data_IF_662242300600
#
_entry.id   IF_662242300600
#
_cell.length_a   1.000
_cell.length_b   1.000
_cell.length_c   1.000
_cell.angle_alpha   90.00
_cell.angle_beta   90.00
_cell.angle_gamma   90.00
#
_symmetry.space_group_name_H-M   'P 1'
#
loop_
_entity.id
_entity.type
_entity.pdbx_description
1 polymer ?
#
# COMPACT_ATOMS: atom_id res chain seq x y z
N UNK A 1 -42.17 -50.41 1.74
CA UNK A 1 -42.86 -51.26 1.09
C UNK A 1 -43.49 -49.86 0.41
N UNK A 2 -43.50 -50.03 -1.41
CA UNK A 2 -44.11 -48.77 -2.24
C UNK A 2 -43.61 -47.43 -2.04
N UNK A 3 -42.98 -47.15 -3.23
CA UNK A 3 -42.58 -47.47 -4.10
C UNK A 3 -43.89 -47.19 -5.78
N UNK A 4 -43.58 -46.54 -6.36
CA UNK A 4 -44.69 -46.20 -7.61
C UNK A 4 -44.31 -45.36 -9.06
N UNK A 5 -43.52 -45.56 -9.82
CA UNK A 5 -43.03 -44.91 -10.54
C UNK A 5 -44.06 -43.85 -11.84
N UNK A 6 -43.78 -43.83 -12.71
CA UNK A 6 -44.18 -42.31 -13.73
C UNK A 6 -45.00 -42.46 -14.94
N UNK A 7 -46.23 -41.92 -14.95
CA UNK A 7 -46.95 -41.75 -16.32
C UNK A 7 -46.64 -41.07 -17.06
N UNK A 8 -45.81 -41.70 -18.43
CA UNK A 8 -45.68 -41.34 -20.05
C UNK A 8 -47.28 -41.26 -20.73
N UNK A 9 -47.69 -40.09 -20.89
CA UNK A 9 -48.46 -40.05 -22.32
C UNK A 9 -48.26 -39.97 -23.48
N UNK A 10 -48.33 -40.40 -24.45
CA UNK A 10 -47.96 -40.33 -25.78
C UNK A 10 -49.20 -39.36 -26.26
N UNK A 11 -49.34 -39.51 -27.56
CA UNK A 11 -49.89 -38.92 -29.30
C UNK A 11 -51.18 -38.79 -29.01
N UNK A 12 -51.95 -37.65 -29.47
CA UNK A 12 -52.73 -38.05 -31.15
C UNK A 12 -52.20 -36.86 -32.28
N UNK A 13 -51.93 -37.24 -33.07
CA UNK A 13 -51.62 -37.12 -34.18
C UNK A 13 -53.44 -36.42 -34.91
N UNK A 14 -53.70 -35.28 -35.33
CA UNK A 14 -54.93 -35.20 -36.50
C UNK A 14 -54.17 -34.44 -37.68
N UNK A 15 -53.97 -34.81 -38.49
CA UNK A 15 -53.82 -34.20 -40.27
C UNK A 15 -55.28 -33.35 -40.13
N UNK A 16 -55.13 -32.00 -40.93
CA UNK A 16 -56.49 -31.62 -42.09
C UNK A 16 -55.71 -30.37 -42.75
N UNK A 17 -55.58 -31.08 -44.09
CA UNK A 17 -55.02 -30.58 -45.01
C UNK A 17 -56.24 -29.56 -45.07
N UNK A 18 -56.50 -28.32 -45.37
CA UNK A 18 -56.97 -27.18 -46.57
C UNK A 18 -56.19 -26.16 -46.93
N UNK A 19 -56.07 -26.05 -48.25
CA UNK A 19 -55.38 -25.37 -49.16
C UNK A 19 -56.13 -24.06 -49.56
N UNK A 20 -55.85 -22.66 -48.98
CA UNK A 20 -56.24 -21.59 -49.91
C UNK A 20 -55.02 -21.04 -50.47
N UNK A 21 -55.34 -20.43 -51.57
CA UNK A 21 -53.88 -19.44 -52.41
C UNK A 21 -53.86 -18.17 -51.88
N UNK A 22 -52.64 -17.43 -51.81
CA UNK A 22 -52.52 -16.41 -52.19
C UNK A 22 -52.96 -14.78 -52.53
N UNK A 23 -51.63 -14.07 -51.51
CA UNK A 23 -51.42 -13.17 -51.46
C UNK A 23 -50.12 -12.30 -51.41
N UNK A 24 -49.61 -12.68 -51.87
CA UNK A 24 -47.97 -11.70 -52.29
C UNK A 24 -47.55 -10.81 -51.46
N UNK A 25 -47.01 -10.84 -50.15
CA UNK A 25 -46.53 -9.08 -49.80
C UNK A 25 -44.64 -9.83 -50.03
N UNK A 26 -44.32 -8.56 -50.37
CA UNK A 26 -42.98 -8.96 -50.77
C UNK A 26 -42.03 -8.73 -49.06
N UNK A 27 -41.41 -9.90 -48.84
CA UNK A 27 -39.99 -10.13 -48.02
C UNK A 27 -39.09 -9.40 -47.71
N UNK A 28 -39.07 -8.42 -47.19
CA UNK A 28 -38.00 -7.63 -46.74
C UNK A 28 -37.62 -8.31 -45.61
N UNK A 29 -36.64 -9.60 -45.66
CA UNK A 29 -36.05 -10.40 -45.15
C UNK A 29 -34.87 -9.59 -44.82
N UNK A 30 -34.53 -8.43 -44.44
CA UNK A 30 -33.31 -7.83 -43.92
C UNK A 30 -33.04 -8.75 -42.56
N UNK A 31 -32.04 -10.10 -42.71
CA UNK A 31 -31.67 -10.32 -41.52
C UNK A 31 -30.60 -9.43 -41.02
N UNK A 32 -30.66 -8.59 -40.16
CA UNK A 32 -29.80 -7.86 -39.71
C UNK A 32 -29.26 -8.42 -38.44
N UNK A 33 -27.94 -9.24 -39.00
CA UNK A 33 -27.23 -9.44 -38.06
C UNK A 33 -26.97 -8.73 -37.07
N UNK A 34 -27.56 -8.51 -35.80
CA UNK A 34 -27.06 -7.82 -34.90
C UNK A 34 -26.09 -8.65 -34.30
N UNK A 35 -24.46 -8.13 -34.95
CA UNK A 35 -23.67 -9.06 -33.80
C UNK A 35 -23.65 -8.34 -32.44
N UNK A 36 -24.26 -9.43 -32.04
CA UNK A 36 -24.09 -9.14 -29.76
C UNK A 36 -22.11 -8.99 -30.07
N UNK A 37 -22.65 -7.27 -29.73
CA UNK A 37 -21.38 -7.05 -29.14
C UNK A 37 -20.95 -7.43 -28.05
N UNK A 38 -19.74 -8.36 -27.92
CA UNK A 38 -20.03 -9.11 -26.47
C UNK A 38 -19.06 -8.16 -26.01
N UNK A 39 -19.62 -7.79 -24.81
CA UNK A 39 -18.78 -6.60 -23.78
C UNK A 39 -17.46 -7.16 -22.96
N UNK A 40 -16.52 -6.22 -23.54
CA UNK A 40 -15.24 -6.87 -22.85
C UNK A 40 -14.56 -5.71 -21.79
N UNK A 41 -13.59 -6.44 -21.35
CA UNK A 41 -13.12 -5.48 -19.99
C UNK A 41 -11.82 -5.83 -20.24
N UNK A 42 -11.16 -4.62 -20.66
CA UNK A 42 -9.60 -4.75 -20.69
C UNK A 42 -8.60 -4.39 -19.74
N UNK A 43 -7.96 -5.05 -19.02
CA UNK A 43 -6.92 -4.02 -18.38
C UNK A 43 -5.54 -4.41 -18.47
N UNK A 44 -5.01 -3.57 -18.54
CA UNK A 44 -3.42 -2.86 -19.20
C UNK A 44 -2.71 -2.41 -18.11
N UNK A 45 -1.61 -3.10 -18.27
CA UNK A 45 -0.92 -4.45 -18.49
C UNK A 45 -1.50 -5.44 -17.94
N UNK A 46 -1.71 -6.79 -18.21
CA UNK A 46 -2.35 -7.92 -17.39
C UNK A 46 -1.95 -8.32 -16.79
N UNK A 47 -0.61 -8.01 -16.13
CA UNK A 47 0.01 -8.23 -14.65
C UNK A 47 0.71 -7.30 -14.31
N UNK A 48 1.21 -7.15 -13.82
CA UNK A 48 2.45 -5.91 -13.13
C UNK A 48 2.95 -6.19 -11.63
N UNK A 49 4.01 -5.14 -11.53
CA UNK A 49 4.38 -4.99 -9.89
C UNK A 49 3.21 -4.28 -9.51
N UNK A 50 3.16 -4.60 -7.87
CA UNK A 50 2.08 -3.45 -7.15
C UNK A 50 2.22 -2.36 -6.98
N UNK A 51 3.11 -1.70 -7.36
CA UNK A 51 3.51 -0.18 -7.78
C UNK A 51 2.99 0.32 -8.60
N UNK A 52 2.70 -0.10 -9.46
CA UNK A 52 2.71 0.23 -11.26
C UNK A 52 1.10 0.64 -11.34
N UNK A 53 0.70 1.69 -12.19
CA UNK A 53 -0.18 1.73 -12.56
C UNK A 53 -1.18 0.59 -13.85
N UNK A 54 -2.50 0.76 -13.56
CA UNK A 54 -3.33 0.01 -14.92
C UNK A 54 -4.34 1.14 -15.68
N UNK A 55 -4.23 0.74 -16.55
CA UNK A 55 -5.36 1.32 -17.63
C UNK A 55 -6.51 0.21 -17.78
N UNK A 56 -8.09 0.79 -16.89
CA UNK A 56 -8.81 -0.39 -17.33
C UNK A 56 -10.05 0.39 -17.81
N UNK A 57 -10.31 -0.23 -19.12
CA UNK A 57 -11.10 0.27 -20.26
C UNK A 57 -12.55 -1.01 -20.23
N UNK A 58 -14.36 -0.77 -20.48
CA UNK A 58 -14.84 -1.64 -21.27
C UNK A 58 -15.50 -1.26 -22.12
N UNK A 59 -15.39 -1.84 -23.53
CA UNK A 59 -15.82 -2.00 -24.46
C UNK A 59 -17.13 -2.66 -25.20
N UNK A 60 -18.03 -2.63 -26.13
CA UNK A 60 -19.10 -3.18 -26.68
C UNK A 60 -20.28 -3.01 -25.55
N UNK A 61 -20.50 -2.05 -24.80
CA UNK A 61 -21.78 -1.89 -24.02
C UNK A 61 -23.10 -1.06 -24.73
N UNK A 62 -23.99 -1.17 -24.52
CA UNK A 62 -25.03 -0.36 -25.55
C UNK A 62 -24.74 1.47 -24.74
N UNK A 63 -25.27 2.04 -25.44
CA UNK A 63 -24.80 3.64 -25.66
C UNK A 63 -25.66 4.33 -24.34
N UNK A 64 -24.95 4.82 -23.34
CA UNK A 64 -25.48 5.73 -22.24
C UNK A 64 -25.52 4.18 -21.12
N UNK A 65 -25.26 2.87 -21.09
CA UNK A 65 -25.77 1.91 -20.58
C UNK A 65 -25.04 2.14 -18.93
N UNK A 66 -26.08 1.80 -17.69
CA UNK A 66 -25.34 2.14 -16.86
C UNK A 66 -25.08 0.64 -16.43
N UNK A 67 -23.78 0.38 -16.04
CA UNK A 67 -22.70 -0.52 -15.27
C UNK A 67 -22.61 -0.20 -13.98
N UNK A 68 -21.88 -0.78 -13.28
CA UNK A 68 -21.34 -1.30 -11.93
C UNK A 68 -19.80 -1.85 -12.28
N UNK A 69 -18.86 -1.58 -12.37
CA UNK A 69 -17.33 -1.90 -12.24
C UNK A 69 -17.22 -2.79 -10.50
N UNK A 70 -16.39 -3.63 -10.51
CA UNK A 70 -17.39 -4.43 -9.35
C UNK A 70 -15.17 -4.59 -9.30
N UNK A 71 -14.31 -4.66 -8.39
CA UNK A 71 -13.24 -5.31 -7.81
C UNK A 71 -13.26 -6.02 -6.52
N UNK A 72 -12.83 -7.37 -6.78
CA UNK A 72 -12.98 -8.37 -5.62
C UNK A 72 -11.71 -9.22 -5.20
N UNK A 73 -11.09 -9.21 -4.17
CA UNK A 73 -9.82 -9.80 -3.74
C UNK A 73 -9.98 -10.39 -2.70
N UNK A 74 -9.38 -11.85 -2.16
CA UNK A 74 -8.87 -11.80 -0.87
C UNK A 74 -7.11 -12.09 -0.46
N UNK A 75 -7.30 -11.69 0.77
CA UNK A 75 -5.79 -11.53 1.34
C UNK A 75 -5.39 -12.97 2.02
N UNK A 76 -4.42 -13.08 2.67
CA UNK A 76 -3.68 -14.30 2.85
C UNK A 76 -4.34 -14.98 4.31
N UNK A 77 -5.16 -14.48 4.61
CA UNK A 77 -6.12 -14.69 6.13
C UNK A 77 -7.27 -15.28 5.01
N UNK A 78 -7.78 -15.38 4.32
CA UNK A 78 -9.09 -15.25 3.50
C UNK A 78 -10.29 -14.15 3.52
N UNK A 79 -9.87 -13.50 3.95
CA UNK A 79 -10.49 -12.05 4.20
C UNK A 79 -11.05 -11.51 2.86
N UNK A 80 -12.14 -11.36 2.87
CA UNK A 80 -12.49 -10.55 1.34
C UNK A 80 -12.73 -8.98 1.45
N UNK A 81 -12.45 -8.57 0.54
CA UNK A 81 -11.98 -7.25 -0.07
C UNK A 81 -12.61 -6.64 -1.35
N UNK A 82 -13.48 -5.93 -1.31
CA UNK A 82 -14.19 -5.73 -2.42
C UNK A 82 -13.98 -4.05 -2.75
N UNK A 83 -14.34 -3.82 -3.75
CA UNK A 83 -15.09 -2.00 -4.29
C UNK A 83 -15.99 -2.23 -5.52
N UNK A 84 -16.66 -1.46 -5.68
CA UNK A 84 -17.19 -1.11 -6.58
C UNK A 84 -17.33 0.50 -6.58
N UNK A 85 -17.81 1.11 -8.62
CA UNK A 85 -18.01 2.39 -8.71
C UNK A 85 -19.09 2.46 -9.64
N UNK A 86 -19.65 3.49 -9.89
CA UNK A 86 -20.74 3.08 -10.83
C UNK A 86 -20.35 3.91 -11.84
N UNK A 87 -20.66 3.67 -13.72
CA UNK A 87 -20.17 4.20 -14.73
C UNK A 87 -21.07 4.46 -15.65
N UNK A 88 -21.69 5.18 -16.37
CA UNK A 88 -22.54 5.27 -17.33
C UNK A 88 -21.63 5.19 -18.59
N UNK A 89 -21.61 4.51 -19.47
CA UNK A 89 -21.24 4.30 -21.04
C UNK A 89 -21.19 5.61 -21.87
N UNK A 90 -20.63 6.01 -22.70
CA UNK A 90 -20.56 7.54 -23.77
C UNK A 90 -20.97 6.77 -25.07
N UNK A 91 -21.62 7.21 -25.77
CA UNK A 91 -22.34 7.14 -26.97
C UNK A 91 -22.13 6.20 -28.07
N UNK A 92 -20.61 6.08 -27.67
CA UNK A 92 -20.02 4.27 -28.91
C UNK A 92 -19.92 3.52 -27.30
N UNK A 93 -20.57 3.07 -26.55
CA UNK A 93 -20.60 1.93 -25.81
C UNK A 93 -18.90 1.69 -24.80
N UNK A 94 -18.69 3.07 -24.56
CA UNK A 94 -16.79 2.68 -23.60
C UNK A 94 -17.23 2.99 -22.36
N UNK A 95 -16.77 2.62 -21.29
CA UNK A 95 -16.30 2.98 -20.10
C UNK A 95 -14.50 3.16 -19.76
N UNK A 96 -14.11 4.03 -19.76
CA UNK A 96 -13.04 4.60 -19.39
C UNK A 96 -11.84 5.12 -18.30
N UNK A 97 -11.72 4.45 -17.33
CA UNK A 97 -11.47 4.97 -15.90
C UNK A 97 -10.58 6.29 -15.55
N UNK A 98 -9.72 6.06 -16.81
CA UNK A 98 -8.90 7.32 -17.22
C UNK A 98 -9.23 8.39 -17.42
N UNK A 99 -11.08 8.95 -17.97
CA UNK A 99 -11.12 10.01 -18.60
C UNK A 99 -12.78 10.60 -18.00
N UNK A 100 -13.09 8.92 -17.62
CA UNK A 100 -14.68 8.92 -17.19
C UNK A 100 -14.59 8.80 -15.86
N UNK A 101 -15.90 10.01 -14.90
CA UNK A 101 -15.71 10.20 -13.59
C UNK A 101 -17.09 8.90 -13.33
N UNK A 102 -16.60 8.25 -11.98
CA UNK A 102 -17.32 7.19 -11.24
C UNK A 102 -18.21 8.46 -11.18
N UNK A 103 -19.96 7.92 -10.62
CA UNK A 103 -20.93 8.65 -10.41
C UNK A 103 -21.67 7.87 -9.04
N UNK A 104 -20.64 6.95 -8.33
CA UNK A 104 -20.95 6.65 -6.50
C UNK A 104 -20.48 5.04 -6.35
N UNK A 105 -20.80 4.72 -5.39
CA UNK A 105 -20.46 3.30 -5.09
C UNK A 105 -18.88 3.89 -4.34
N UNK A 106 -18.01 3.30 -3.67
CA UNK A 106 -17.22 3.47 -2.69
C UNK A 106 -15.95 4.29 -3.18
N UNK A 107 -16.12 4.77 -4.10
CA UNK A 107 -15.46 6.36 -5.25
C UNK A 107 -16.18 6.69 -5.90
N UNK A 108 -16.10 8.14 -6.28
CA UNK A 108 -16.64 9.15 -6.89
C UNK A 108 -15.47 9.91 -8.10
N UNK A 109 -15.99 10.81 -9.11
CA UNK A 109 -15.32 11.19 -10.24
C UNK A 109 -14.31 10.59 -10.76
N UNK A 110 -13.30 11.39 -11.02
CA UNK A 110 -11.84 10.61 -12.21
C UNK A 110 -11.17 9.75 -11.18
N UNK A 111 -10.90 8.38 -10.54
CA UNK A 111 -10.07 8.19 -10.30
C UNK A 111 -9.74 6.65 -10.62
N UNK A 112 -8.27 6.57 -11.76
CA UNK A 112 -7.93 5.39 -12.43
C UNK A 112 -7.95 4.10 -11.50
N UNK A 113 -7.21 4.07 -10.54
CA UNK A 113 -7.23 3.35 -9.60
C UNK A 113 -7.87 2.94 -8.36
N UNK A 114 -9.33 3.76 -8.51
CA UNK A 114 -9.98 3.71 -7.66
C UNK A 114 -10.73 2.18 -6.97
N UNK A 115 -10.85 1.20 -8.11
CA UNK A 115 -11.04 0.07 -7.96
C UNK A 115 -10.16 -0.18 -6.96
N UNK A 116 -9.22 -0.33 -6.56
CA UNK A 116 -7.85 -0.81 -6.23
C UNK A 116 -7.22 -0.39 -5.33
N UNK A 117 -7.80 1.21 -4.85
CA UNK A 117 -6.97 2.24 -3.82
C UNK A 117 -8.33 2.30 -2.77
N UNK A 118 -9.39 1.90 -3.11
CA UNK A 118 -11.08 1.73 -2.45
C UNK A 118 -11.59 0.36 -1.74
N UNK A 119 -10.37 -0.77 -1.84
CA UNK A 119 -10.86 -1.82 -1.40
C UNK A 119 -11.00 -1.93 -0.04
N UNK A 120 -12.20 -2.00 0.23
CA UNK A 120 -12.64 -1.99 1.98
C UNK A 120 -13.09 -3.67 2.30
N UNK A 121 -13.12 -3.87 3.41
CA UNK A 121 -13.66 -5.29 3.68
C UNK A 121 -14.91 -5.80 3.23
N UNK A 122 -15.68 -6.76 3.18
CA UNK A 122 -16.92 -7.24 2.07
C UNK A 122 -17.76 -6.99 3.06
N UNK A 123 -19.34 -7.09 3.16
CA UNK A 123 -20.27 -6.46 4.26
C UNK A 123 -20.75 -7.55 4.82
N UNK A 124 -19.86 -8.90 5.09
CA UNK A 124 -20.08 -10.04 5.65
C UNK A 124 -19.11 -10.33 6.40
N UNK A 125 -17.38 -9.31 6.51
CA UNK A 125 -16.34 -9.18 6.94
C UNK A 125 -16.60 -8.26 8.34
N UNK A 126 -15.22 -7.97 9.11
CA UNK A 126 -15.72 -7.11 9.82
C UNK A 126 -14.68 -5.79 9.62
N UNK A 127 -15.51 -4.91 9.49
CA UNK A 127 -15.56 -3.72 8.63
C UNK A 127 -13.90 -2.88 9.10
N UNK A 128 -13.43 -2.95 10.30
CA UNK A 128 -12.00 -2.85 10.86
C UNK A 128 -10.98 -3.51 10.45
N UNK A 129 -11.13 -4.39 9.41
CA UNK A 129 -10.23 -5.42 9.12
C UNK A 129 -9.44 -3.93 8.20
N UNK A 130 -7.68 -4.05 8.72
CA UNK A 130 -7.05 -4.04 7.76
C UNK A 130 -6.44 -4.92 6.47
N UNK A 131 -6.10 -4.35 5.44
CA UNK A 131 -5.55 -5.68 3.75
C UNK A 131 -4.37 -6.01 4.39
N UNK A 132 -4.30 -7.29 4.82
CA UNK A 132 -2.60 -7.69 4.89
C UNK A 132 -2.23 -8.62 4.35
N UNK A 133 -0.70 -8.00 3.58
CA UNK A 133 0.38 -8.46 2.64
C UNK A 133 1.38 -9.43 3.66
N UNK A 134 1.79 -10.56 3.64
CA UNK A 134 3.00 -10.96 4.09
C UNK A 134 3.77 -12.27 3.55
N UNK A 135 2.79 -12.58 2.51
CA UNK A 135 3.53 -13.75 1.21
C UNK A 135 4.04 -12.74 0.06
N UNK A 136 4.92 -11.98 0.12
CA UNK A 136 5.63 -11.39 -1.20
C UNK A 136 5.73 -12.25 -2.53
N UNK A 137 5.94 -13.21 -2.27
CA UNK A 137 6.55 -14.03 -3.24
C UNK A 137 4.53 -14.69 -3.85
N UNK A 138 3.68 -14.33 -4.06
CA UNK A 138 3.00 -14.55 -4.35
C UNK A 138 1.81 -13.30 -4.60
N UNK A 139 1.45 -13.31 -5.94
CA UNK A 139 0.86 -12.01 -6.05
C UNK A 139 -0.79 -11.73 -5.44
N UNK A 140 -0.99 -10.46 -5.45
CA UNK A 140 -2.09 -10.46 -4.98
C UNK A 140 -3.03 -10.64 -6.53
N UNK A 141 -4.24 -11.31 -6.37
CA UNK A 141 -4.29 -11.84 -7.63
C UNK A 141 -6.52 -10.55 -7.33
N UNK A 142 -6.83 -9.80 -8.42
CA UNK A 142 -7.79 -8.74 -8.46
C UNK A 142 -8.98 -9.78 -9.41
N UNK A 143 -10.02 -9.80 -9.18
CA UNK A 143 -10.73 -10.06 -10.11
C UNK A 143 -11.83 -8.53 -10.33
N UNK A 144 -12.00 -8.21 -11.43
CA UNK A 144 -12.31 -6.68 -12.28
C UNK A 144 -13.49 -7.54 -12.45
N UNK A 145 -14.93 -7.22 -12.70
CA UNK A 145 -15.89 -7.57 -12.96
C UNK A 145 -16.73 -6.50 -13.89
N UNK A 146 -17.80 -6.33 -14.88
CA UNK A 146 -18.68 -5.44 -14.79
C UNK A 146 -20.29 -6.41 -14.87
N UNK A 147 -20.80 -5.37 -14.41
CA UNK A 147 -22.52 -5.91 -13.95
C UNK A 147 -23.37 -4.42 -14.47
N UNK A 148 -24.35 -5.17 -15.12
CA UNK A 148 -25.40 -4.14 -15.66
C UNK A 148 -26.14 -3.53 -14.62
N UNK A 149 -26.03 -2.13 -15.06
CA UNK A 149 -26.93 -0.95 -13.58
C UNK A 149 -26.04 -1.19 -12.56
N UNK A 150 -26.64 -0.22 -11.71
CA UNK A 150 -26.18 0.00 -10.50
C UNK A 150 -26.46 -0.48 -9.63
N UNK A 151 -25.18 -1.46 -8.93
CA UNK A 151 -26.04 -2.34 -7.91
C UNK A 151 -24.99 -2.19 -6.79
N UNK A 152 -25.53 -2.03 -5.75
CA UNK A 152 -24.89 -1.93 -4.34
C UNK A 152 -23.98 -3.59 -3.85
N UNK A 153 -22.78 -2.92 -2.69
CA UNK A 153 -22.34 -4.15 -2.66
C UNK A 153 -22.90 -5.45 -1.61
N UNK A 154 -23.91 -5.23 -1.06
CA UNK A 154 -24.88 -6.82 -0.91
C UNK A 154 -25.83 -7.30 -2.41
N UNK A 155 -25.54 -6.52 -3.01
CA UNK A 155 -26.00 -7.56 -4.03
C UNK A 155 -24.94 -8.39 -5.18
N UNK A 156 -23.80 -7.63 -5.11
CA UNK A 156 -22.81 -7.72 -5.65
C UNK A 156 -21.91 -9.12 -4.97
N UNK A 157 -22.16 -8.92 -3.67
CA UNK A 157 -22.17 -9.74 -2.90
C UNK A 157 -22.96 -11.13 -2.65
N UNK A 158 -24.02 -11.21 -2.79
CA UNK A 158 -25.55 -12.41 -2.91
C UNK A 158 -24.83 -13.47 -3.95
N UNK A 159 -25.15 -14.45 -3.06
CA UNK A 159 -25.33 -16.16 -3.94
C UNK A 159 -26.13 -15.94 -4.78
N UNK A 160 -26.90 -15.03 -5.26
CA UNK A 160 -28.40 -15.91 -5.84
C UNK A 160 -28.59 -15.16 -7.63
N UNK A 161 -27.51 -13.81 -6.93
CA UNK A 161 -27.40 -12.57 -8.45
C UNK A 161 -26.86 -11.85 -8.41
N UNK A 162 -25.75 -11.97 -9.59
CA UNK A 162 -25.37 -11.14 -10.41
C UNK A 162 -24.48 -12.16 -11.62
N UNK A 163 -24.99 -12.62 -12.33
CA UNK A 163 -24.13 -12.71 -13.81
C UNK A 163 -23.22 -11.51 -14.23
N UNK A 164 -21.95 -11.60 -13.92
CA UNK A 164 -21.05 -10.37 -14.64
C UNK A 164 -21.46 -10.41 -16.15
N UNK A 165 -21.24 -9.50 -16.92
CA UNK A 165 -21.02 -8.85 -18.40
C UNK A 165 -20.14 -9.86 -19.00
N UNK A 166 -19.28 -9.08 -18.30
CA UNK A 166 -17.32 -10.07 -18.02
C UNK A 166 -16.64 -9.56 -17.03
N UNK A 167 -15.92 -10.05 -16.91
CA UNK A 167 -14.60 -10.42 -15.96
C UNK A 167 -13.10 -10.70 -16.38
N UNK A 168 -12.32 -10.43 -15.63
CA UNK A 168 -10.70 -10.27 -15.34
C UNK A 168 -10.00 -10.78 -14.36
N UNK A 169 -9.26 -11.64 -14.20
CA UNK A 169 -8.16 -11.67 -13.13
C UNK A 169 -7.02 -10.64 -13.37
N UNK A 170 -6.86 -10.37 -12.98
CA UNK A 170 -5.54 -8.78 -12.88
C UNK A 170 -4.62 -9.88 -11.49
N UNK A 171 -2.90 -9.77 -11.85
CA UNK A 171 -2.41 -9.99 -10.79
C UNK A 171 -0.98 -9.24 -10.48
N UNK A 172 -1.19 -8.39 -9.12
CA UNK A 172 -0.40 -7.07 -8.77
C UNK A 172 0.86 -8.46 -7.54
N UNK A 173 2.39 -7.87 -8.68
CA UNK A 173 3.30 -8.70 -7.83
C UNK A 173 4.14 -7.74 -6.95
N UNK A 174 4.54 -7.97 -6.07
CA UNK A 174 5.52 -7.49 -4.93
C UNK A 174 6.62 -7.60 -5.14
N UNK A 175 7.18 -8.61 -5.95
CA UNK A 175 8.59 -8.68 -6.30
C UNK A 175 8.65 -9.26 -8.11
N UNK A 176 9.41 -8.18 -8.69
CA UNK A 176 10.01 -8.24 -9.92
C UNK A 176 10.80 -9.72 -10.29
N UNK A 177 10.74 -10.49 -11.50
CA UNK A 177 11.38 -11.76 -11.66
C UNK A 177 12.91 -11.36 -11.34
N UNK A 178 13.70 -12.40 -10.81
CA UNK A 178 15.09 -12.86 -9.88
C UNK A 178 15.27 -11.73 -8.95
N UNK A 179 14.34 -10.95 -8.46
CA UNK A 179 14.62 -10.34 -7.13
C UNK A 179 14.99 -11.88 -6.08
N UNK A 180 16.09 -11.61 -5.12
CA UNK A 180 16.22 -12.85 -4.36
C UNK A 180 15.65 -12.39 -2.90
N UNK A 181 14.89 -13.44 -1.93
CA UNK A 181 14.33 -13.34 -0.90
C UNK A 181 14.95 -14.32 -0.16
N UNK A 182 16.09 -13.62 1.15
CA UNK A 182 17.28 -14.35 1.84
C UNK A 182 16.73 -13.94 2.98
N UNK A 183 16.43 -15.49 4.17
CA UNK A 183 15.44 -14.74 5.34
C UNK A 183 17.39 -14.30 6.34
N UNK A 184 17.43 -13.21 6.98
CA UNK A 184 18.35 -12.73 7.60
C UNK A 184 18.65 -13.60 9.15
N UNK A 185 19.02 -14.00 10.05
CA UNK A 185 20.14 -14.60 11.36
C UNK A 185 21.08 -14.18 11.40
N UNK A 186 21.52 -13.07 12.18
CA UNK A 186 22.95 -12.59 11.96
C UNK A 186 22.95 -12.15 13.17
N UNK A 187 23.81 -12.48 13.70
CA UNK A 187 24.01 -12.39 15.57
C UNK A 187 22.69 -12.02 16.14
N UNK A 188 22.33 -11.25 16.75
CA UNK A 188 20.44 -10.97 17.29
C UNK A 188 19.75 -10.64 16.02
N UNK A 189 20.01 -9.95 15.57
CA UNK A 189 19.55 -9.52 14.22
C UNK A 189 18.43 -10.44 13.31
N UNK A 190 17.07 -9.80 13.26
CA UNK A 190 16.26 -11.01 12.57
C UNK A 190 15.53 -10.26 11.43
N UNK A 191 15.39 -10.55 10.29
CA UNK A 191 14.61 -10.29 9.11
C UNK A 191 14.63 -10.77 7.88
N UNK A 192 14.47 -10.04 6.79
CA UNK A 192 14.80 -10.45 5.49
C UNK A 192 14.82 -9.62 3.99
N UNK A 193 16.38 -10.28 3.60
CA UNK A 193 17.20 -9.44 2.82
C UNK A 193 16.53 -9.31 1.72
N UNK A 194 16.17 -8.65 0.85
CA UNK A 194 15.92 -8.48 -0.61
C UNK A 194 17.02 -7.67 -1.99
N UNK A 195 17.63 -9.17 -2.35
CA UNK A 195 18.53 -8.20 -3.47
C UNK A 195 17.81 -8.17 -4.95
N UNK A 196 18.41 -7.07 -5.67
CA UNK A 196 18.27 -6.62 -6.97
C UNK A 196 18.58 -7.96 -8.10
N UNK A 197 18.08 -8.30 -9.20
CA UNK A 197 19.08 -9.26 -9.94
C UNK A 197 20.14 -8.29 -10.47
N UNK A 198 21.56 -9.38 -10.52
CA UNK A 198 22.31 -8.87 -11.64
C UNK A 198 23.35 -8.57 -10.50
N UNK A 199 24.74 -8.24 -10.90
CA UNK A 199 26.26 -8.55 -9.59
C UNK A 199 26.62 -7.40 -8.91
N UNK A 200 25.04 -6.27 -8.55
CA UNK A 200 25.85 -5.33 -8.11
C UNK A 200 26.57 -4.15 -8.16
N UNK A 201 27.27 -3.29 -7.16
CA UNK A 201 26.51 -3.24 -6.16
C UNK A 201 25.12 -2.04 -6.10
N UNK A 202 24.70 -2.75 -5.22
CA UNK A 202 22.90 -1.87 -4.85
C UNK A 202 23.22 -0.91 -3.94
N UNK A 203 22.59 0.35 -3.84
CA UNK A 203 22.47 0.97 -2.38
C UNK A 203 21.53 0.14 -1.56
N UNK A 204 22.49 0.20 -0.20
CA UNK A 204 21.87 -0.28 0.66
C UNK A 204 20.67 -0.06 1.56
N UNK A 205 19.70 0.07 1.79
CA UNK A 205 18.54 0.48 2.95
C UNK A 205 18.08 -0.77 4.11
N UNK A 206 17.71 -0.13 5.14
CA UNK A 206 17.30 -0.98 6.39
C UNK A 206 15.79 -0.50 6.18
N UNK A 207 14.53 -1.13 5.95
CA UNK A 207 13.44 -0.77 6.43
C UNK A 207 12.70 -1.62 7.53
N UNK A 208 11.77 -0.28 8.15
CA UNK A 208 10.90 -0.58 9.28
C UNK A 208 9.81 -0.14 9.47
N UNK A 209 8.69 -0.84 10.07
CA UNK A 209 7.05 -0.94 10.24
C UNK A 209 7.14 0.11 11.50
N UNK A 210 5.84 0.02 11.59
CA UNK A 210 5.23 0.52 13.42
C UNK A 210 5.28 -0.95 14.49
N UNK A 211 4.32 -0.72 14.90
CA UNK A 211 4.18 -0.90 16.11
C UNK A 211 3.03 -2.60 16.10
N UNK A 212 2.82 -3.04 14.43
CA UNK A 212 2.23 -4.40 14.00
C UNK A 212 3.03 -5.66 14.86
N UNK A 213 4.46 -5.49 14.95
CA UNK A 213 5.57 -6.54 15.30
C UNK A 213 5.05 -7.51 14.09
N UNK A 214 6.35 -8.83 14.31
CA UNK A 214 6.70 -9.54 13.36
C UNK A 214 7.64 -8.60 12.22
N UNK A 215 7.51 -9.42 10.98
CA UNK A 215 8.06 -8.77 9.81
C UNK A 215 7.57 -8.64 8.62
N UNK A 216 7.02 -7.37 8.30
CA UNK A 216 6.52 -6.67 7.03
C UNK A 216 7.60 -6.75 6.00
N UNK A 217 7.09 -7.25 5.14
CA UNK A 217 8.42 -7.71 3.99
C UNK A 217 8.03 -7.14 2.44
N UNK A 218 6.95 -6.53 2.43
CA UNK A 218 6.60 -5.78 1.10
C UNK A 218 6.93 -4.33 0.68
N UNK A 219 7.45 -3.57 1.37
CA UNK A 219 8.03 -2.55 1.07
C UNK A 219 9.90 -2.80 0.38
N UNK A 220 10.02 -3.61 1.25
CA UNK A 220 11.31 -4.16 1.01
C UNK A 220 11.59 -4.73 -0.22
N UNK A 221 10.60 -5.79 -0.84
CA UNK A 221 10.44 -6.10 -1.47
C UNK A 221 10.47 -5.48 -2.97
N UNK A 222 9.55 -4.33 -3.01
CA UNK A 222 9.38 -3.29 -4.08
C UNK A 222 10.40 -2.93 -4.29
N UNK A 223 11.19 -2.46 -2.97
CA UNK A 223 12.91 -1.85 -3.33
C UNK A 223 13.22 -2.14 -3.84
N UNK A 224 13.61 -3.52 -3.94
CA UNK A 224 14.63 -4.03 -4.66
C UNK A 224 14.33 -4.58 -5.97
N UNK A 225 13.06 -4.70 -6.13
CA UNK A 225 12.73 -4.62 -7.69
C UNK A 225 12.66 -3.21 -8.22
N UNK A 226 13.42 -2.41 -7.31
CA UNK A 226 13.93 -0.73 -7.98
C UNK A 226 14.78 -0.57 -7.48
N UNK A 227 16.19 -1.53 -7.70
CA UNK A 227 17.36 -1.83 -7.66
C UNK A 227 18.09 -1.35 -5.94
N UNK A 228 17.39 -1.52 -5.04
CA UNK A 228 18.34 -1.07 -4.00
C UNK A 228 17.98 -2.66 -3.07
N UNK A 229 19.17 -2.65 -2.68
CA UNK A 229 19.22 -4.09 -1.64
C UNK A 229 18.96 -3.87 -0.34
N UNK A 230 17.51 -4.17 0.13
CA UNK A 230 16.88 -3.70 1.16
C UNK A 230 16.58 -4.63 1.97
N UNK A 231 17.01 -4.65 3.53
CA UNK A 231 16.42 -5.60 4.23
C UNK A 231 15.42 -4.81 5.50
N UNK A 232 14.17 -5.67 5.05
CA UNK A 232 12.99 -6.08 6.29
C UNK A 232 13.60 -5.82 7.52
N UNK A 233 13.49 -5.05 8.32
CA UNK A 233 13.89 -5.28 9.51
C UNK A 233 13.01 -5.56 10.08
N UNK A 234 12.62 -6.79 11.29
CA UNK A 234 11.94 -6.98 12.50
C UNK A 234 12.79 -6.42 13.50
N UNK A 235 12.17 -5.96 15.17
CA UNK A 235 12.86 -5.59 15.95
C UNK A 235 12.25 -6.02 17.38
N UNK A 236 10.53 -6.43 17.34
CA UNK A 236 10.24 -7.32 18.19
C UNK A 236 8.81 -7.92 17.54
N UNK A 237 8.22 -8.77 18.62
CA UNK A 237 7.49 -9.89 18.13
C UNK A 237 7.66 -10.84 17.10
N UNK A 238 8.66 -11.12 16.77
CA UNK A 238 9.24 -12.18 15.77
C UNK A 238 10.33 -12.77 15.83
N UNK A 239 10.36 -14.22 15.54
CA UNK A 239 10.98 -15.39 16.03
C UNK A 239 11.77 -15.33 17.52
N UNK A 240 12.52 -15.01 18.24
CA UNK A 240 13.51 -15.16 19.29
C UNK A 240 13.74 -13.56 19.95
N UNK A 241 13.10 -12.49 18.90
CA UNK A 241 13.14 -11.02 19.33
C UNK A 241 12.20 -10.39 20.63
N UNK A 242 12.30 -9.92 21.68
CA UNK A 242 11.71 -9.29 22.91
C UNK A 242 9.83 -9.62 22.04
N UNK A 243 8.85 -9.72 23.00
CA UNK A 243 7.66 -9.55 22.60
C UNK A 243 6.88 -8.50 22.48
N UNK A 244 7.26 -7.26 23.59
CA UNK A 244 6.77 -6.68 23.39
C UNK A 244 7.96 -5.33 22.78
N UNK A 245 7.16 -3.91 23.15
CA UNK A 245 7.93 -2.42 23.15
C UNK A 245 8.59 -2.20 24.27
N UNK A 246 9.78 -2.73 25.45
CA UNK A 246 10.15 -2.41 26.75
C UNK A 246 11.17 -0.95 26.58
N UNK A 247 12.56 -1.82 25.96
CA UNK A 247 13.42 -0.59 25.67
C UNK A 247 13.78 -1.30 24.55
N UNK A 248 14.57 -0.11 23.61
CA UNK A 248 15.55 -0.50 22.22
C UNK A 248 16.81 -0.10 22.43
N UNK A 249 17.85 -0.94 22.28
CA UNK A 249 19.58 -0.93 21.99
C UNK A 249 19.81 -0.65 20.75
N UNK A 250 20.35 0.14 20.23
CA UNK A 250 20.96 0.79 19.04
C UNK A 250 22.04 -0.28 18.67
N UNK A 251 22.85 -0.90 19.70
CA UNK A 251 23.62 -2.12 19.22
C UNK A 251 22.69 -2.84 18.27
N UNK A 252 21.44 -3.49 18.58
CA UNK A 252 20.78 -4.14 17.54
C UNK A 252 20.49 -3.43 16.07
N UNK A 253 20.55 -2.14 16.05
CA UNK A 253 20.28 -1.78 14.82
C UNK A 253 21.61 -1.56 14.03
N UNK A 254 22.51 -1.00 14.87
CA UNK A 254 24.23 -1.15 14.22
C UNK A 254 24.60 -2.57 13.64
N UNK A 255 24.22 -3.74 14.46
CA UNK A 255 24.36 -4.81 13.67
C UNK A 255 23.95 -5.55 12.49
N UNK A 256 22.66 -4.45 12.20
CA UNK A 256 21.90 -4.95 11.10
C UNK A 256 22.67 -3.66 9.75
N UNK A 257 22.62 -2.56 9.99
CA UNK A 257 23.65 -1.78 9.54
C UNK A 257 25.36 -2.59 8.97
N UNK A 258 25.29 -3.15 10.05
CA UNK A 258 27.10 -4.06 10.08
C UNK A 258 26.54 -4.71 8.85
N UNK A 259 25.57 -5.60 8.77
CA UNK A 259 25.30 -7.31 8.21
C UNK A 259 25.29 -6.75 6.86
N UNK A 260 24.19 -5.43 6.30
CA UNK A 260 24.13 -4.96 4.94
C UNK A 260 25.27 -4.35 4.55
N UNK A 261 26.57 -3.97 5.19
CA UNK A 261 27.77 -2.84 5.02
C UNK A 261 28.57 -4.36 4.43
N UNK A 262 28.38 -5.58 5.21
CA UNK A 262 29.28 -6.70 4.95
C UNK A 262 28.97 -7.54 3.58
N UNK A 263 27.82 -7.11 2.62
CA UNK A 263 27.57 -8.28 2.15
C UNK A 263 28.55 -7.55 0.60
N UNK A 264 28.35 -8.58 -0.03
CA UNK A 264 29.10 -7.66 -1.36
C UNK A 264 28.33 -7.01 -2.32
N UNK A 265 26.91 -7.38 -2.48
CA UNK A 265 26.41 -6.89 -3.10
C UNK A 265 26.00 -5.40 -2.97
N UNK A 266 26.34 -4.86 -1.76
CA UNK A 266 25.72 -3.75 -1.07
C UNK A 266 27.23 -2.49 -1.32
N UNK A 267 26.76 -1.39 -1.57
CA UNK A 267 27.79 -0.05 -1.96
C UNK A 267 27.81 -0.25 -0.46
N UNK A 268 29.39 -0.32 -0.16
CA UNK A 268 29.80 -0.15 1.55
C UNK A 268 30.09 1.18 1.94
N UNK A 269 29.48 2.37 1.22
CA UNK A 269 30.32 3.25 2.03
C UNK A 269 29.15 4.02 2.82
N UNK A 270 28.02 3.46 2.78
CA UNK A 270 26.78 3.83 4.11
C UNK A 270 25.63 3.29 3.65
N UNK A 271 24.44 3.45 4.42
CA UNK A 271 23.00 3.02 4.04
C UNK A 271 21.94 4.14 4.48
N UNK A 272 21.00 3.94 3.70
CA UNK A 272 19.69 4.56 3.83
C UNK A 272 18.87 4.14 4.84
N UNK A 273 18.20 4.63 5.76
CA UNK A 273 17.33 3.58 6.55
C UNK A 273 15.66 4.34 6.28
N UNK A 274 14.39 3.58 6.20
CA UNK A 274 13.14 3.92 5.68
C UNK A 274 12.36 3.60 7.40
N UNK A 275 11.78 4.20 7.58
CA UNK A 275 10.57 3.79 8.20
C UNK A 275 9.16 4.89 8.60
N UNK A 276 8.26 3.46 8.87
CA UNK A 276 6.88 4.31 8.92
C UNK A 276 6.59 4.33 10.64
N UNK A 277 5.73 5.32 11.04
CA UNK A 277 5.38 5.53 12.31
C UNK A 277 6.59 5.18 13.39
N UNK A 278 6.23 3.97 14.52
CA UNK A 278 7.47 3.84 15.17
C UNK A 278 8.50 3.45 14.70
N UNK A 279 8.39 3.01 13.66
CA UNK A 279 9.99 2.72 12.46
C UNK A 279 10.26 3.94 11.92
N UNK A 280 9.87 5.13 11.82
CA UNK A 280 10.23 6.20 11.58
C UNK A 280 11.08 6.76 12.38
N UNK A 281 10.13 6.97 13.94
CA UNK A 281 11.08 6.93 15.37
C UNK A 281 12.55 6.59 15.15
N UNK A 282 12.96 5.09 14.66
CA UNK A 282 13.12 4.39 14.97
C UNK A 282 14.70 4.54 13.88
N UNK A 283 14.08 5.19 12.83
CA UNK A 283 15.00 5.26 11.69
C UNK A 283 15.77 6.58 12.09
N UNK A 284 14.83 7.70 12.60
CA UNK A 284 15.89 9.23 13.29
C UNK A 284 16.96 8.69 13.90
N UNK A 285 16.39 7.67 14.91
CA UNK A 285 17.50 7.11 16.10
C UNK A 285 18.73 6.36 15.86
N UNK A 286 18.66 5.47 14.89
CA UNK A 286 19.48 5.14 13.63
C UNK A 286 20.20 6.34 13.23
N UNK A 287 19.91 7.38 12.54
CA UNK A 287 20.46 8.15 11.75
C UNK A 287 21.62 9.11 12.62
N UNK A 288 20.49 9.41 14.05
CA UNK A 288 21.11 10.20 15.38
C UNK A 288 22.58 9.59 15.97
N UNK A 289 22.58 8.26 16.08
CA UNK A 289 23.49 7.32 16.29
C UNK A 289 24.21 6.16 15.77
N UNK A 290 24.29 6.35 14.79
CA UNK A 290 24.77 4.66 13.72
C UNK A 290 25.42 5.71 12.48
N UNK A 291 26.94 6.37 12.50
CA UNK A 291 27.82 7.17 11.90
C UNK A 291 27.55 6.71 10.29
N UNK A 292 27.21 5.33 10.06
CA UNK A 292 27.16 4.75 8.36
C UNK A 292 25.88 4.75 7.95
N UNK A 293 24.80 5.46 9.25
CA UNK A 293 23.49 5.97 8.47
C UNK A 293 23.43 7.27 7.60
N UNK A 294 23.72 6.89 6.71
CA UNK A 294 23.98 8.72 5.34
C UNK A 294 22.45 9.38 4.87
N UNK A 295 21.37 8.80 4.93
CA UNK A 295 19.87 8.90 4.71
C UNK A 295 18.97 8.36 5.19
N UNK A 296 18.01 9.20 5.63
CA UNK A 296 16.79 8.95 6.50
C UNK A 296 15.45 9.09 5.85
N UNK A 297 14.68 8.36 5.56
CA UNK A 297 13.50 8.68 5.43
C UNK A 297 12.12 8.32 6.69
N UNK A 298 11.79 8.94 7.04
CA UNK A 298 10.60 9.32 8.28
C UNK A 298 9.43 9.38 7.90
N UNK A 299 8.78 8.67 7.60
CA UNK A 299 7.44 8.58 7.20
C UNK A 299 6.47 8.63 8.29
N UNK A 300 5.78 9.33 8.47
CA UNK A 300 4.77 9.77 9.80
C UNK A 300 4.82 9.35 11.09
N UNK A 301 6.37 9.52 11.17
CA UNK A 301 7.10 8.90 12.70
C UNK A 301 6.84 9.88 13.47
N UNK A 302 7.54 9.79 14.79
CA UNK A 302 8.10 10.84 16.06
C UNK A 302 9.23 10.76 15.75
N UNK A 303 9.57 12.47 16.21
CA UNK A 303 10.56 13.28 16.49
C UNK A 303 11.19 12.83 17.73
N UNK A 304 10.32 12.35 18.62
CA UNK A 304 10.95 12.10 20.21
C UNK A 304 10.84 10.59 20.50
N UNK A 305 11.30 9.79 21.61
CA UNK A 305 10.94 8.79 21.78
C UNK A 305 10.01 8.19 22.44
N UNK A 306 9.08 7.46 21.90
CA UNK A 306 7.68 6.89 22.67
C UNK A 306 7.34 5.45 22.87
N UNK A 307 6.37 5.23 24.05
CA UNK A 307 6.75 4.36 24.84
C UNK A 307 7.85 3.02 25.37
N UNK A 308 9.00 3.37 24.71
CA UNK A 308 9.89 2.62 25.42
C UNK A 308 11.10 3.53 25.18
N UNK A 309 12.11 3.34 25.83
CA UNK A 309 13.08 3.75 26.16
C UNK A 309 13.92 3.67 25.24
N UNK A 310 15.31 4.55 24.46
CA UNK A 310 16.64 3.76 23.91
C UNK A 310 17.66 3.76 24.48
N UNK A 311 18.47 3.02 24.11
CA UNK A 311 20.16 2.83 24.92
C UNK A 311 21.46 2.90 24.00
N UNK A 312 21.68 3.79 24.54
CA UNK A 312 23.41 3.55 23.05
C UNK A 312 24.49 3.37 24.35
N UNK A 313 24.75 2.46 24.14
CA UNK A 313 26.35 1.79 25.61
C UNK A 313 24.99 1.73 26.85
N UNK A 314 26.30 2.88 27.65
CA UNK A 314 25.23 2.49 29.19
C UNK A 314 24.23 3.61 29.29
N UNK A 315 23.94 4.67 28.15
CA UNK A 315 23.25 5.88 27.98
C UNK A 315 22.00 5.50 27.98
N UNK A 316 20.82 6.37 28.28
CA UNK A 316 19.30 5.59 28.32
C UNK A 316 18.90 7.13 28.21
N UNK A 317 18.38 7.22 26.68
CA UNK A 317 17.12 8.26 25.85
C UNK A 317 16.01 7.63 26.38
N UNK A 318 15.01 8.69 27.55
CA UNK A 318 13.64 7.91 27.87
C UNK A 318 12.78 8.42 26.89
N UNK A 319 11.80 7.30 27.28
CA UNK A 319 10.76 7.80 26.10
C UNK A 319 9.83 9.27 26.68
N UNK A 320 9.46 9.75 25.95
CA UNK A 320 8.65 10.96 26.49
C UNK A 320 7.42 10.34 27.60
N UNK A 321 7.29 11.37 28.63
CA UNK A 321 6.07 10.34 29.93
C UNK A 321 4.99 10.82 29.52
N UNK A 322 3.95 10.01 30.02
CA UNK A 322 2.49 9.91 30.79
C UNK A 322 2.18 10.27 29.50
N UNK A 323 1.74 9.70 28.25
CA UNK A 323 0.94 9.18 27.19
C UNK A 323 -0.42 9.92 27.69
N UNK A 324 -1.29 11.13 27.38
CA UNK A 324 -2.17 11.71 27.86
C UNK A 324 -3.52 10.69 27.64
N UNK A 325 -3.79 9.86 28.14
CA UNK A 325 -4.73 8.62 27.74
C UNK A 325 -6.38 9.33 27.76
N UNK A 326 -6.52 10.63 28.75
CA UNK A 326 -7.24 11.66 29.05
C UNK A 326 -7.85 12.16 27.77
N UNK A 327 -6.51 12.57 26.66
CA UNK A 327 -6.79 13.36 25.73
C UNK A 327 -7.68 12.21 24.54
N UNK A 328 -7.32 11.15 24.20
CA UNK A 328 -7.47 10.02 23.05
C UNK A 328 -9.37 10.36 23.35
N UNK A 329 -9.76 10.36 21.67
CA UNK A 329 -11.48 10.29 21.63
C UNK A 329 -11.98 9.16 21.01
N UNK A 330 -12.90 8.92 21.44
CA UNK A 330 -14.26 8.15 20.57
C UNK A 330 -14.69 8.86 19.48
N UNK A 331 -14.47 8.21 18.60
CA UNK A 331 -16.27 8.35 17.90
C UNK A 331 -17.50 8.03 18.02
N UNK A 332 -18.76 8.43 17.53
CA UNK A 332 -19.82 7.40 17.59
C UNK A 332 -19.81 6.43 17.84
N UNK A 333 -19.21 6.24 16.65
CA UNK A 333 -18.71 4.16 16.14
C UNK A 333 -17.14 3.73 16.92
N UNK A 334 -17.32 4.49 17.93
CA UNK A 334 -16.19 3.45 19.09
C UNK A 334 -14.97 3.76 18.49
N UNK A 335 -14.18 4.59 17.51
CA UNK A 335 -13.16 4.32 16.92
C UNK A 335 -12.13 5.37 18.09
N UNK A 336 -11.02 4.84 18.06
CA UNK A 336 -10.14 5.83 18.78
C UNK A 336 -9.24 6.34 17.93
N UNK A 337 -9.39 8.06 17.93
CA UNK A 337 -8.66 9.13 17.23
C UNK A 337 -7.74 9.52 18.33
N UNK A 338 -6.72 9.48 18.23
CA UNK A 338 -5.34 9.93 18.70
C UNK A 338 -4.99 11.54 18.45
N UNK A 339 -5.47 12.34 17.45
CA UNK A 339 -5.08 13.50 16.79
C UNK A 339 -4.85 14.40 17.84
N UNK A 340 -5.27 14.55 18.70
CA UNK A 340 -5.52 15.92 19.85
C UNK A 340 -4.23 15.93 20.78
N UNK A 341 -3.56 16.97 19.87
CA UNK A 341 -2.14 17.10 21.17
C UNK A 341 -1.81 17.05 22.15
N UNK A 342 -1.39 15.33 21.61
CA UNK A 342 -1.42 14.64 22.89
C UNK A 342 0.14 14.64 23.48
N UNK A 343 1.14 15.40 22.94
CA UNK A 343 2.25 16.15 23.31
C UNK A 343 2.35 17.51 23.10
N UNK A 344 2.56 18.33 24.00
CA UNK A 344 2.91 19.52 23.52
C UNK A 344 4.51 19.44 22.90
N UNK A 345 4.33 20.83 22.37
CA UNK A 345 6.09 21.08 21.20
C UNK A 345 6.70 20.57 22.43
N UNK A 346 6.89 21.83 23.30
CA UNK A 346 7.79 22.42 24.93
C UNK A 346 8.11 20.70 25.10
N UNK A 347 6.88 19.88 25.43
CA UNK A 347 7.58 18.63 25.88
C UNK A 347 8.33 17.93 25.01
N UNK A 348 8.10 17.55 23.87
CA UNK A 348 8.87 16.95 22.04
C UNK A 348 9.98 17.22 22.35
N UNK A 349 10.20 19.26 22.65
CA UNK A 349 11.45 19.46 22.26
C UNK A 349 12.68 18.89 23.59
N UNK A 350 11.98 18.28 24.39
CA UNK A 350 12.90 18.32 25.52
C UNK A 350 12.91 16.53 25.23
N UNK A 351 12.23 15.77 24.86
CA UNK A 351 12.46 14.27 24.45
C UNK A 351 13.13 14.25 23.32
N UNK A 352 13.52 15.36 22.45
CA UNK A 352 13.79 14.84 21.09
C UNK A 352 14.85 13.96 20.60
N UNK A 353 15.03 13.36 19.34
CA UNK A 353 15.94 12.65 18.85
C UNK A 353 17.14 13.54 18.87
N UNK A 354 18.06 13.48 18.82
CA UNK A 354 19.89 14.05 18.86
C UNK A 354 19.94 13.86 17.45
N UNK A 355 19.11 14.32 16.52
CA UNK A 355 19.07 14.57 15.46
C UNK A 355 20.42 15.32 14.07
N UNK A 356 21.18 16.23 15.57
CA UNK A 356 22.01 17.34 14.82
C UNK A 356 23.31 16.98 15.29
N UNK A 357 23.21 15.69 15.71
CA UNK A 357 24.35 14.54 16.08
C UNK A 357 24.98 13.81 14.39
N UNK A 358 23.79 13.77 13.66
CA UNK A 358 23.73 12.86 12.28
C UNK A 358 24.45 13.74 11.32
N UNK A 359 24.95 13.06 10.23
CA UNK A 359 25.65 13.16 9.04
C UNK A 359 24.71 12.81 8.17
N UNK A 360 23.64 12.42 8.42
CA UNK A 360 22.77 11.75 6.94
C UNK A 360 21.90 13.10 6.53
N UNK A 361 21.11 12.38 5.48
CA UNK A 361 19.90 13.86 5.17
C UNK A 361 18.91 13.30 5.64
N UNK A 362 17.88 14.06 6.02
CA UNK A 362 16.63 14.03 5.95
C UNK A 362 15.71 14.23 5.39
N UNK A 363 14.66 13.19 5.00
CA UNK A 363 13.15 13.42 4.33
C UNK A 363 12.27 12.91 5.39
N UNK A 364 11.42 13.61 5.97
CA UNK A 364 10.30 13.74 6.50
C UNK A 364 8.91 13.51 5.26
N UNK A 365 8.32 13.02 5.44
CA UNK A 365 6.65 12.30 4.81
C UNK A 365 5.31 12.37 6.08
N UNK A 366 4.95 13.57 5.10
CA UNK A 366 3.77 13.52 6.06
C UNK A 366 2.34 13.29 5.65
N UNK A 367 1.27 12.78 5.71
CA UNK A 367 -0.08 12.50 5.80
C UNK A 367 -0.43 14.04 6.55
N UNK A 368 -1.20 15.04 6.21
CA UNK A 368 -1.89 15.71 6.99
C UNK A 368 -3.39 15.24 7.36
N UNK A 369 -3.63 14.47 6.89
CA UNK A 369 -4.93 14.15 7.75
C UNK A 369 -4.49 12.63 8.46
N UNK A 370 -3.34 12.58 8.70
CA UNK A 370 -2.87 11.69 9.76
C UNK A 370 -3.55 11.48 11.05
N UNK A 371 -4.61 10.83 11.76
CA UNK A 371 -5.00 10.45 12.97
C UNK A 371 -4.84 9.97 13.96
N UNK A 372 -3.40 9.09 14.06
CA UNK A 372 -3.11 8.57 14.96
C UNK A 372 -2.08 8.91 15.61
N UNK A 373 -1.13 9.97 15.03
CA UNK A 373 0.51 11.05 15.29
C UNK A 373 -0.42 12.10 14.65
N UNK A 374 -0.03 13.36 15.14
CA UNK A 374 -0.02 14.98 14.97
C UNK A 374 1.85 15.01 13.80
N UNK A 375 1.27 13.93 13.04
CA UNK A 375 2.96 14.01 11.97
C UNK A 375 3.74 15.27 11.64
N UNK A 376 2.48 16.18 11.34
CA UNK A 376 2.89 17.73 10.90
C UNK A 376 3.85 18.47 11.98
N UNK A 377 3.06 18.38 13.28
CA UNK A 377 3.27 19.04 14.29
C UNK A 377 4.80 18.01 14.25
N UNK A 378 4.89 16.93 14.34
CA UNK A 378 6.16 16.08 14.87
C UNK A 378 7.42 16.24 13.70
N UNK A 379 7.04 16.43 12.57
CA UNK A 379 7.92 17.11 11.21
C UNK A 379 8.57 18.34 11.65
N UNK A 380 7.52 19.42 12.18
CA UNK A 380 8.07 20.51 12.19
C UNK A 380 8.69 20.74 13.69
N UNK A 381 8.16 20.01 14.63
CA UNK A 381 9.58 20.46 15.76
C UNK A 381 10.58 19.80 15.30
N UNK A 382 10.78 18.81 14.44
CA UNK A 382 12.38 18.27 13.82
C UNK A 382 12.78 18.92 13.12
N UNK A 383 12.59 20.04 12.17
CA UNK A 383 12.53 21.03 11.57
C UNK A 383 13.37 21.95 12.28
N UNK A 384 12.46 22.41 13.50
CA UNK A 384 12.82 23.76 13.80
C UNK A 384 14.06 23.53 15.15
N UNK A 385 14.17 22.24 15.30
CA UNK A 385 15.20 21.83 16.19
C UNK A 385 16.20 21.65 15.13
N UNK A 386 16.33 21.03 14.00
CA UNK A 386 17.58 20.97 13.46
C UNK A 386 18.11 22.06 13.30
N UNK A 387 17.31 23.08 12.40
CA UNK A 387 17.55 24.53 12.10
C UNK A 387 18.41 25.07 13.23
N UNK A 388 17.97 24.96 14.76
CA UNK A 388 18.23 25.68 15.62
C UNK A 388 19.47 25.29 16.37
N UNK A 389 20.30 24.16 15.86
CA UNK A 389 21.32 23.83 15.95
C UNK A 389 22.03 23.43 14.65
N UNK A 390 21.73 24.34 13.82
CA UNK A 390 22.70 24.86 12.86
C UNK A 390 23.02 23.87 11.40
N UNK A 391 22.13 22.77 11.51
CA UNK A 391 22.40 21.66 11.48
C UNK A 391 23.03 21.68 9.93
N UNK A 392 23.89 20.41 9.33
CA UNK A 392 24.92 21.06 7.96
C UNK A 392 24.20 20.57 6.61
N UNK A 393 23.83 19.60 7.12
CA UNK A 393 23.08 18.55 5.89
C UNK A 393 22.16 18.72 5.35
N UNK A 394 21.47 18.50 4.37
CA UNK A 394 19.78 18.48 4.10
C UNK A 394 18.82 18.09 4.68
N UNK A 395 17.93 18.75 4.93
CA UNK A 395 16.53 18.12 5.28
C UNK A 395 15.30 18.87 4.94
N UNK A 396 14.36 18.00 4.22
CA UNK A 396 13.12 18.39 3.81
C UNK A 396 11.88 17.65 4.49
N UNK A 397 10.56 18.53 4.15
CA UNK A 397 9.58 18.33 4.70
C UNK A 397 8.43 17.89 3.45
N UNK A 398 7.99 16.77 2.66
CA UNK A 398 6.96 16.89 2.08
C UNK A 398 5.19 16.17 2.66
N UNK A 399 4.54 17.51 2.65
CA UNK A 399 2.90 17.14 3.28
C UNK A 399 2.07 16.75 2.14
N UNK A 400 1.14 16.08 2.90
CA UNK A 400 0.35 15.48 1.70
C UNK A 400 -1.32 15.44 2.33
N UNK A 401 -2.16 16.89 1.43
CA UNK A 401 -3.40 16.71 2.40
C UNK A 401 -3.96 15.50 1.57
N UNK A 402 -4.76 15.49 2.43
CA UNK A 402 -5.70 13.92 2.57
C UNK A 402 -5.79 12.85 2.59
N UNK A 403 -4.03 12.85 3.14
CA UNK A 403 -3.65 11.37 3.61
C UNK A 403 -3.28 11.13 4.98
N UNK A 404 -3.52 10.45 5.53
CA UNK A 404 -3.42 9.73 6.56
C UNK A 404 -2.31 9.08 7.20
N UNK A 405 -2.12 7.93 8.39
CA UNK A 405 -0.98 7.63 9.10
C UNK A 405 -0.01 6.54 7.94
N UNK A 406 -1.07 5.70 7.32
CA UNK A 406 -0.72 4.70 6.85
C UNK A 406 0.23 4.46 5.58
N UNK A 407 1.17 5.67 5.22
CA UNK A 407 1.53 6.10 3.82
C UNK A 407 2.11 4.52 3.57
N UNK A 408 2.08 3.57 3.39
CA UNK A 408 2.60 2.53 2.15
C UNK A 408 3.24 2.76 0.69
N UNK A 409 3.46 1.78 -0.28
CA UNK A 409 4.00 1.79 -0.99
C UNK A 409 2.70 1.62 -1.96
N UNK A 410 2.45 2.69 -3.33
CA UNK A 410 1.59 2.68 -4.18
C UNK A 410 0.21 1.76 -4.25
N UNK A 411 -0.62 1.93 -4.12
CA UNK A 411 -2.16 1.18 -4.61
C UNK A 411 -2.05 -0.30 -3.38
N UNK A 412 -1.25 0.41 -2.33
CA UNK A 412 -1.83 -0.33 -1.05
C UNK A 412 -3.32 0.53 -0.63
N UNK A 413 -4.09 -0.60 -0.60
CA UNK A 413 -5.95 -0.58 -0.09
C UNK A 413 -5.85 0.69 1.15
N UNK A 414 -6.79 2.01 0.96
CA UNK A 414 -6.63 3.00 1.80
C UNK A 414 -7.40 2.29 3.29
N UNK A 415 -7.10 2.64 3.95
CA UNK A 415 -7.32 1.80 5.34
C UNK A 415 -7.50 2.75 6.74
N UNK A 416 -9.10 3.88 6.99
CA UNK A 416 -9.43 4.40 7.57
C UNK A 416 -8.94 4.23 8.64
N UNK A 417 -9.50 3.41 9.09
CA UNK A 417 -9.39 2.56 10.49
C UNK A 417 -9.62 0.98 10.77
N UNK A 418 -8.75 0.02 11.42
CA UNK A 418 -8.37 -0.89 12.14
C UNK A 418 -8.48 -0.83 13.36
N UNK A 419 -8.53 -2.79 13.52
CA UNK A 419 -8.81 -3.28 14.97
C UNK A 419 -7.17 -3.11 15.14
N UNK A 420 -6.83 -2.69 16.43
CA UNK A 420 -5.03 -2.69 16.92
C UNK A 420 -5.37 -3.29 18.14
N UNK A 421 -4.77 -4.51 18.11
CA UNK A 421 -4.62 -5.80 19.16
C UNK A 421 -3.16 -5.34 19.94
N UNK A 422 -2.45 -4.41 19.87
CA UNK A 422 -1.21 -3.90 21.19
C UNK A 422 -1.60 -3.37 21.93
N UNK A 423 -1.95 -1.97 21.89
CA UNK A 423 -2.68 -1.18 23.12
C UNK A 423 -3.87 -1.37 23.41
N UNK A 424 -5.03 -0.64 22.15
CA UNK A 424 -5.82 -0.31 22.13
C UNK A 424 -7.21 -1.49 22.41
N UNK A 425 -6.96 -2.66 21.90
CA UNK A 425 -7.45 -3.67 21.86
C UNK A 425 -9.25 -3.22 21.53
N UNK A 426 -9.34 -2.17 20.61
CA UNK A 426 -10.20 -1.52 19.72
C UNK A 426 -9.86 -1.15 18.16
N UNK A 427 -10.49 -0.24 17.59
CA UNK A 427 -10.06 0.37 16.43
C UNK A 427 -9.88 1.57 16.76
N UNK A 428 -8.64 1.52 15.33
CA UNK A 428 -7.93 2.86 15.85
C UNK A 428 -8.26 4.03 14.16
N UNK A 429 -8.11 5.07 14.44
CA UNK A 429 -8.77 5.89 12.93
C UNK A 429 -6.99 6.09 12.60
N UNK A 430 -7.02 5.91 11.52
CA UNK A 430 -5.33 6.27 10.92
C UNK A 430 -5.53 7.48 9.69
N UNK A 431 -7.08 8.15 9.31
CA UNK A 431 -7.11 8.98 8.86
C UNK A 431 -7.01 9.39 6.76
N UNK A 432 -7.08 10.23 6.10
CA UNK A 432 -7.27 10.14 5.10
C UNK A 432 -8.20 9.77 4.10
N UNK A 433 -8.06 9.89 2.86
CA UNK A 433 -9.68 9.54 2.09
C UNK A 433 -8.82 8.73 1.16
N UNK A 434 -9.52 7.67 0.20
CA UNK A 434 -9.17 6.35 -0.52
C UNK A 434 -8.03 7.63 -1.85
N UNK A 435 -8.84 8.60 -2.41
CA UNK A 435 -8.31 8.92 -3.65
C UNK A 435 -6.92 9.60 -3.60
N UNK A 436 -6.76 10.72 -2.01
CA UNK A 436 -5.70 11.82 -1.99
C UNK A 436 -5.04 10.87 -1.24
N UNK A 437 -5.00 9.67 -0.73
CA UNK A 437 -3.77 9.18 0.21
C UNK A 437 -3.69 8.07 -1.15
N UNK A 438 -3.95 7.45 -1.98
CA UNK A 438 -3.31 6.84 -2.75
C UNK A 438 -2.55 7.50 -3.72
N UNK A 439 -3.31 9.04 -4.25
CA UNK A 439 -1.87 10.19 -4.90
C UNK A 439 -1.04 10.10 -3.70
N UNK A 440 -0.91 10.24 -2.60
CA UNK A 440 0.17 10.44 -1.97
C UNK A 440 1.38 9.41 -1.43
N UNK A 441 0.58 7.99 -1.84
CA UNK A 441 1.79 7.18 -1.55
C UNK A 441 2.39 6.83 -3.20
N UNK A 442 1.95 6.96 -4.25
CA UNK A 442 2.45 7.35 -5.41
C UNK A 442 3.54 8.23 -5.29
N UNK A 443 3.26 9.69 -5.02
CA UNK A 443 4.62 10.24 -4.52
C UNK A 443 5.20 10.63 -3.73
N UNK A 444 5.11 9.87 -2.43
CA UNK A 444 5.56 9.60 -1.17
C UNK A 444 6.79 8.31 -1.74
N UNK A 445 6.03 7.95 -2.32
CA UNK A 445 7.33 6.57 -3.15
C UNK A 445 8.24 7.12 -4.20
N UNK A 446 8.32 7.60 -4.66
CA UNK A 446 8.77 8.38 -5.83
C UNK A 446 9.65 9.29 -5.54
N UNK A 447 9.16 10.50 -4.45
CA UNK A 447 10.21 10.92 -3.51
C UNK A 447 11.29 10.17 -2.66
N UNK A 448 10.84 9.40 -2.38
CA UNK A 448 11.87 8.24 -1.04
C UNK A 448 12.75 7.42 -2.15
N UNK A 449 12.31 6.86 -3.27
CA UNK A 449 13.23 5.70 -3.96
C UNK A 449 14.29 7.11 -4.27
N UNK A 450 14.04 8.21 -4.83
CA UNK A 450 14.57 9.50 -5.67
C UNK A 450 15.85 9.99 -4.61
N UNK A 451 15.49 10.00 -3.11
CA UNK A 451 16.39 10.72 -2.03
C UNK A 451 16.97 9.82 -1.59
N UNK A 452 16.62 8.42 -1.63
CA UNK A 452 17.54 7.51 -0.94
C UNK A 452 18.81 7.33 -1.93
N UNK A 453 18.17 6.86 -3.20
CA UNK A 453 18.95 6.42 -4.60
C UNK A 453 20.42 7.63 -4.88
N UNK A 454 19.86 9.08 -4.66
CA UNK A 454 20.63 10.56 -4.61
C UNK A 454 21.94 10.30 -3.57
N UNK A 455 20.95 10.11 -2.10
CA UNK A 455 21.88 10.39 -1.10
C UNK A 455 22.87 9.45 -1.11
N UNK A 456 22.82 7.93 -1.43
CA UNK A 456 23.86 6.35 -1.68
C UNK A 456 24.56 6.49 -2.60
N UNK A 457 24.47 6.92 -3.52
CA UNK A 457 24.78 6.67 -5.03
C UNK A 457 25.78 7.88 -5.16
N UNK A 458 25.59 9.29 -5.35
CA UNK A 458 26.46 10.68 -5.50
C UNK A 458 27.27 10.63 -4.57
N UNK A 459 27.08 10.37 -3.39
CA UNK A 459 28.68 10.30 -2.37
C UNK A 459 29.37 9.35 -2.08
N UNK A 460 28.96 7.92 -3.27
CA UNK A 460 29.49 6.90 -3.35
C UNK A 460 31.06 7.35 -4.53
N UNK A 461 30.21 8.07 -5.47
CA UNK A 461 31.33 8.62 -6.56
C UNK A 461 32.32 9.38 -6.15
N UNK A 462 31.87 10.85 -5.14
CA UNK A 462 32.95 11.59 -4.50
C UNK A 462 33.66 11.16 -3.70
N UNK A 463 34.43 9.88 -2.92
CA UNK A 463 35.30 8.50 -2.76
C UNK A 463 35.75 7.93 -3.79
N UNK A 464 35.30 7.57 -4.66
CA UNK A 464 35.46 7.13 -6.05
C UNK A 464 35.89 7.37 -7.20
N UNK A 465 37.03 8.34 -7.23
CA UNK A 465 37.38 9.44 -8.34
C UNK A 465 37.72 8.57 -9.77
N UNK A 466 36.42 8.00 -10.75
CA UNK A 466 36.44 7.38 -11.63
C UNK A 466 35.51 7.71 -12.85
N UNK A 467 35.72 8.18 -14.18
CA UNK A 467 35.25 7.94 -15.47
C UNK A 467 33.79 8.13 -15.82
N UNK A 468 33.20 9.12 -16.99
CA UNK A 468 32.36 9.18 -17.68
C UNK A 468 30.85 8.42 -17.95
N UNK A 469 31.40 7.01 -17.33
CA UNK A 469 30.43 5.86 -18.29
C UNK A 469 29.69 5.17 -17.82
N UNK A 470 29.41 6.16 -16.63
CA UNK A 470 27.88 5.87 -15.63
C UNK A 470 26.53 6.39 -15.98
N UNK A 471 26.33 7.50 -17.07
CA UNK A 471 25.62 7.97 -17.69
C UNK A 471 24.10 7.49 -18.05
N UNK A 472 24.12 6.08 -18.73
CA UNK A 472 23.14 5.48 -19.40
C UNK A 472 21.92 4.97 -18.52
N UNK A 473 21.59 5.22 -17.55
CA UNK A 473 20.68 4.27 -16.60
C UNK A 473 19.41 5.66 -16.06
N UNK A 474 19.92 6.56 -16.84
CA UNK A 474 19.32 8.00 -16.26
C UNK A 474 17.80 7.94 -16.63
N UNK A 475 17.40 6.94 -17.63
CA UNK A 475 16.14 6.91 -17.90
C UNK A 475 15.23 6.11 -17.63
N UNK A 476 14.98 5.98 -16.94
CA UNK A 476 13.88 4.47 -16.54
C UNK A 476 13.57 4.34 -14.85
N UNK A 477 13.58 6.00 -13.78
CA UNK A 477 13.43 5.67 -12.36
C UNK A 477 12.32 5.95 -12.06
#
# INVERSE_FOLDING_TARGET
>A
MLGMGPLHYQRHRKTLDNSISCIMAPQLTGSLSTSVKNVDLSVSPVSCLHDEPIHIQVTGLSPNQDVTLFASMKDVRGVHFISYAYYRANSNGLVDLDEMESHGGHYEGVFPMGLIGSLLPAPNEYKYTRFFKRDVDQPNVVTISVHNGFLNAETLCSPENTEALTSVVHKRHYMSPGVQRIPVRYKKVRGMLFLPPGDGPFPGVVDMFGTAGGLLEYRSAQLASRGFASLALAFFAYEDLPKGLEEFNISYFEEAVEFLLKHEKVVNSGVGVVGTSKGGELALSMAAFIPSVLACVCVNGFCAHFGANVRTGDQVWPSVPNFPISEIRLSDEGVVHLKHNLVSRKLLEEYIIPMERSNAAYLFLVGIDDINVNSEVQAQVACHYLAKHNYRNSFEVVSYPGAGHLLEPPYSPHCFASFQHAYFMLPVAWGGSAKHHTAAQIKAWEKSRHFLWHQLMENSEACSGSSPKQRSLRSSL
#
